data_IF_206137015222
#
_entry.id   IF_206137015222
#
_cell.length_a   1.000
_cell.length_b   1.000
_cell.length_c   1.000
_cell.angle_alpha   90.00
_cell.angle_beta   90.00
_cell.angle_gamma   90.00
#
_symmetry.space_group_name_H-M   'P 1'
#
loop_
_entity.id
_entity.type
_entity.pdbx_description
1 polymer ?
#
# COMPACT_ATOMS: atom_id res chain seq x y z
N UNK A 1 -17.22 36.66 -30.59
CA UNK A 1 -16.03 35.48 -31.02
C UNK A 1 -15.45 36.00 -31.04
N UNK A 2 -13.51 35.32 -30.56
CA UNK A 2 -13.77 34.42 -29.71
C UNK A 2 -13.46 34.98 -27.72
N UNK A 3 -13.37 34.36 -26.36
CA UNK A 3 -13.63 32.89 -26.39
C UNK A 3 -11.97 32.47 -26.48
N UNK A 4 -11.40 32.90 -25.12
CA UNK A 4 -10.77 33.06 -23.88
C UNK A 4 -10.51 32.51 -22.86
N UNK A 5 -10.66 31.68 -22.12
CA UNK A 5 -10.01 31.75 -20.82
C UNK A 5 -10.43 30.23 -20.42
N UNK A 6 -10.41 29.10 -21.19
CA UNK A 6 -10.51 27.57 -20.35
C UNK A 6 -9.53 27.12 -19.43
N UNK A 7 -9.89 28.29 -18.47
CA UNK A 7 -9.02 27.87 -16.80
C UNK A 7 -9.07 26.24 -16.85
N UNK A 8 -8.04 25.52 -17.06
CA UNK A 8 -8.39 23.92 -16.81
C UNK A 8 -8.33 23.87 -15.53
N UNK A 9 -9.31 22.92 -15.01
CA UNK A 9 -9.39 22.40 -13.48
C UNK A 9 -8.27 22.01 -13.16
N UNK A 10 -7.84 22.09 -11.77
CA UNK A 10 -7.11 21.25 -10.98
C UNK A 10 -6.57 19.98 -11.62
N UNK A 11 -5.72 19.73 -12.51
CA UNK A 11 -5.16 18.28 -13.00
C UNK A 11 -5.30 17.85 -12.07
N UNK A 12 -6.17 16.27 -12.05
CA UNK A 12 -5.62 14.95 -11.20
C UNK A 12 -4.41 15.06 -11.50
N UNK A 13 -3.92 14.70 -10.11
CA UNK A 13 -2.50 14.47 -9.56
C UNK A 13 -2.69 12.69 -9.86
N UNK A 14 -3.18 12.35 -10.50
CA UNK A 14 -2.34 10.80 -10.55
C UNK A 14 -1.54 10.90 -11.82
N UNK A 15 -0.81 9.51 -11.35
CA UNK A 15 0.27 9.13 -12.44
C UNK A 15 1.82 9.95 -12.23
N UNK A 16 2.43 9.42 -11.51
CA UNK A 16 3.67 8.81 -11.20
C UNK A 16 4.58 8.69 -9.89
N UNK A 17 4.10 7.81 -9.45
CA UNK A 17 5.20 7.42 -8.10
C UNK A 17 4.85 6.13 -8.39
N UNK A 18 6.01 5.54 -9.14
CA UNK A 18 6.09 3.98 -9.92
C UNK A 18 6.90 3.03 -8.65
N UNK A 19 5.71 2.23 -7.75
CA UNK A 19 6.08 0.54 -7.23
C UNK A 19 5.27 0.69 -6.45
N UNK A 20 4.46 1.58 -5.29
CA UNK A 20 3.60 1.19 -4.78
C UNK A 20 2.31 1.25 -4.73
N UNK A 21 1.44 0.74 -4.07
CA UNK A 21 0.34 0.62 -4.14
C UNK A 21 -0.46 1.44 -3.07
N UNK A 22 0.13 2.13 -2.25
CA UNK A 22 -0.62 3.21 -1.47
C UNK A 22 0.02 4.84 -1.47
N UNK A 23 -1.21 5.50 -1.65
CA UNK A 23 -1.31 7.17 -1.96
C UNK A 23 -1.04 7.85 -1.22
N UNK A 24 -0.41 9.47 -2.06
CA UNK A 24 0.80 9.99 -1.09
C UNK A 24 -0.13 10.53 0.05
N UNK A 25 -1.41 10.51 0.11
CA UNK A 25 -1.92 11.63 1.33
C UNK A 25 -1.57 9.96 2.72
N UNK A 26 -1.66 9.18 2.50
CA UNK A 26 -1.90 7.98 3.31
C UNK A 26 -0.08 8.22 3.78
N UNK A 27 0.88 7.84 2.88
CA UNK A 27 2.22 8.35 3.03
C UNK A 27 2.99 9.08 4.18
N UNK A 28 1.36 10.54 4.01
CA UNK A 28 1.94 11.68 5.03
C UNK A 28 1.90 11.56 6.19
N UNK A 29 0.68 10.82 6.46
CA UNK A 29 -0.20 10.69 7.48
C UNK A 29 0.69 10.15 8.70
N UNK A 30 1.09 8.74 7.57
CA UNK A 30 1.87 7.48 8.33
C UNK A 30 3.14 8.07 8.84
N UNK A 31 3.82 8.99 7.53
CA UNK A 31 5.16 9.20 8.37
C UNK A 31 5.44 10.19 9.40
N UNK A 32 4.28 11.20 9.24
CA UNK A 32 4.33 12.03 10.43
C UNK A 32 4.43 11.12 12.30
N UNK A 33 3.21 9.91 12.08
CA UNK A 33 2.79 9.13 13.13
C UNK A 33 3.88 8.05 13.38
N UNK A 34 4.61 7.73 12.46
CA UNK A 34 5.84 6.41 12.52
C UNK A 34 7.18 7.32 12.98
N UNK A 35 7.21 8.75 12.94
CA UNK A 35 8.43 9.54 13.06
C UNK A 35 9.62 9.01 12.14
N UNK A 36 9.33 8.60 11.26
CA UNK A 36 10.12 8.28 9.91
C UNK A 36 9.81 9.29 8.82
N UNK A 37 11.12 9.87 8.15
CA UNK A 37 11.25 10.75 7.09
C UNK A 37 10.08 10.26 5.59
N UNK A 38 9.59 11.24 5.51
CA UNK A 38 8.36 11.09 4.54
C UNK A 38 9.38 10.64 2.78
N UNK A 39 10.48 10.95 3.18
CA UNK A 39 11.31 10.84 1.72
C UNK A 39 11.94 9.27 1.79
N UNK A 40 11.42 8.70 2.94
CA UNK A 40 11.92 7.34 3.24
C UNK A 40 11.32 6.04 3.19
N UNK A 41 10.10 6.74 3.12
CA UNK A 41 8.71 5.68 3.80
C UNK A 41 8.64 5.17 2.34
N UNK A 42 8.73 5.95 1.00
CA UNK A 42 8.39 4.94 -0.38
C UNK A 42 9.72 4.23 -0.59
N UNK A 43 10.57 4.81 -0.27
CA UNK A 43 11.65 3.57 -0.49
C UNK A 43 11.86 2.17 0.15
N UNK A 44 10.94 2.51 1.44
CA UNK A 44 10.99 1.54 2.08
C UNK A 44 9.60 0.54 1.69
N UNK A 45 8.54 1.08 1.18
CA UNK A 45 7.92 0.25 0.49
C UNK A 45 7.83 -0.37 -0.61
N UNK A 46 8.39 0.40 -1.20
CA UNK A 46 9.51 0.30 -1.81
C UNK A 46 9.78 -1.66 -1.68
N UNK A 47 11.24 -1.68 -1.21
CA UNK A 47 11.46 -2.95 -0.89
C UNK A 47 10.77 -4.22 -0.49
N UNK A 48 9.82 -3.74 0.44
CA UNK A 48 8.69 -4.17 0.97
C UNK A 48 7.15 -4.96 0.00
N UNK A 49 6.75 -4.38 -1.25
CA UNK A 49 6.38 -4.93 -2.10
C UNK A 49 7.49 -5.34 -3.14
N UNK A 50 8.59 -5.27 -3.28
CA UNK A 50 9.42 -5.97 -3.72
C UNK A 50 9.53 -7.76 -3.38
N UNK A 51 10.14 -7.54 -2.03
CA UNK A 51 9.60 -9.14 -1.18
C UNK A 51 8.43 -9.99 -1.31
N UNK A 52 7.60 -8.55 -0.92
CA UNK A 52 5.58 -9.38 -1.15
C UNK A 52 5.30 -9.59 -2.56
N UNK A 53 5.63 -8.92 -3.32
CA UNK A 53 4.90 -9.05 -4.93
C UNK A 53 5.15 -10.45 -5.34
N UNK A 54 6.20 -10.99 -5.68
CA UNK A 54 6.93 -12.21 -5.82
C UNK A 54 6.28 -13.46 -5.27
N UNK A 55 5.55 -13.11 -4.05
CA UNK A 55 4.92 -13.81 -3.00
C UNK A 55 3.59 -13.62 -2.90
N UNK A 56 2.77 -13.06 -3.54
CA UNK A 56 1.58 -12.85 -3.71
C UNK A 56 0.59 -13.85 -3.64
N UNK A 57 1.33 -15.60 -4.65
CA UNK A 57 0.74 -16.65 -4.93
C UNK A 57 0.54 -17.54 -3.84
N UNK A 58 1.79 -16.99 -2.33
CA UNK A 58 1.56 -18.01 -1.47
C UNK A 58 0.30 -17.30 -0.21
N UNK A 59 0.73 -15.97 -0.73
CA UNK A 59 -0.54 -15.33 0.36
C UNK A 59 -1.95 -15.81 -0.02
N UNK A 60 -1.95 -16.01 -1.03
CA UNK A 60 -3.24 -16.44 -1.46
C UNK A 60 -3.52 -17.76 -1.08
N UNK A 61 -2.49 -18.58 -0.87
CA UNK A 61 -3.19 -19.97 -0.58
C UNK A 61 -3.20 -19.78 1.67
N UNK A 62 -2.41 -18.98 2.09
CA UNK A 62 -1.91 -18.86 3.21
C UNK A 62 -2.67 -18.22 4.05
N UNK A 63 -3.20 -16.95 3.62
CA UNK A 63 -3.80 -16.27 4.24
C UNK A 63 -4.97 -15.71 3.60
N UNK A 64 -6.00 -14.96 4.23
CA UNK A 64 -7.48 -14.50 4.12
C UNK A 64 -7.50 -13.29 3.40
N UNK A 65 -7.94 -13.22 1.67
CA UNK A 65 -7.73 -12.06 1.03
C UNK A 65 -9.12 -11.42 1.26
N UNK A 66 -8.91 -10.16 2.10
CA UNK A 66 -10.24 -9.10 2.22
C UNK A 66 -10.92 -8.21 0.95
N UNK A 67 -9.64 -8.10 -0.38
CA UNK A 67 -10.13 -6.54 -1.21
C UNK A 67 -8.97 -7.42 -2.23
N UNK A 68 -9.50 -7.13 -3.72
CA UNK A 68 -8.47 -7.58 -4.79
C UNK A 68 -9.16 -6.53 -5.83
N UNK A 69 -8.16 -5.52 -5.99
CA UNK A 69 -8.58 -4.91 -7.10
C UNK A 69 -7.52 -5.16 -8.87
N UNK A 70 -7.55 -4.57 -9.94
CA UNK A 70 -7.26 -4.38 -10.88
C UNK A 70 -5.43 -4.33 -10.86
N UNK A 71 -5.24 -3.37 -9.45
CA UNK A 71 -3.67 -3.30 -9.50
C UNK A 71 -2.94 -3.53 -8.01
N UNK A 72 -3.84 -4.20 -6.89
CA UNK A 72 -3.60 -4.60 -5.76
C UNK A 72 -4.18 -5.41 -5.20
N UNK A 73 -3.86 -6.35 -4.19
CA UNK A 73 -4.60 -7.52 -3.54
C UNK A 73 -4.42 -7.02 -2.29
N UNK A 74 -5.49 -7.25 -1.08
CA UNK A 74 -5.34 -7.18 0.46
C UNK A 74 -5.44 -8.01 0.77
N UNK A 75 -4.97 -8.51 1.95
CA UNK A 75 -4.64 -9.80 3.01
C UNK A 75 -4.97 -9.30 4.26
N UNK A 76 -5.06 -10.28 5.26
CA UNK A 76 -5.06 -10.55 6.74
C UNK A 76 -3.76 -10.84 7.15
N UNK A 77 -3.00 -10.92 7.90
CA UNK A 77 -1.75 -11.71 8.09
C UNK A 77 -1.85 -11.57 9.47
N UNK A 78 -1.09 -12.74 10.47
CA UNK A 78 -1.02 -12.38 11.75
C UNK A 78 0.00 -11.24 12.20
N UNK A 79 -0.15 -10.57 13.42
CA UNK A 79 0.30 -9.33 13.69
C UNK A 79 2.14 -9.54 13.67
N UNK A 80 2.75 -11.12 13.66
CA UNK A 80 4.12 -11.02 14.21
C UNK A 80 4.65 -11.76 12.31
N UNK A 81 3.27 -11.47 11.88
CA UNK A 81 4.10 -11.72 10.02
C UNK A 81 5.29 -10.58 10.02
N UNK A 82 5.04 -8.86 10.33
CA UNK A 82 6.10 -7.83 9.69
C UNK A 82 7.02 -8.30 10.51
N UNK A 83 7.42 -8.46 11.38
CA UNK A 83 8.82 -9.19 12.36
C UNK A 83 9.60 -10.07 11.27
N UNK A 84 8.80 -11.25 10.41
CA UNK A 84 9.84 -11.56 10.11
C UNK A 84 9.90 -11.24 8.24
N UNK A 85 8.85 -10.51 7.95
CA UNK A 85 9.36 -9.18 7.03
C UNK A 85 10.36 -8.43 7.17
N UNK A 86 10.80 -7.49 8.59
CA UNK A 86 11.60 -6.72 9.05
C UNK A 86 12.81 -7.40 8.93
N UNK A 87 12.83 -8.94 9.22
CA UNK A 87 14.11 -9.51 9.76
C UNK A 87 15.05 -9.96 8.04
N UNK A 88 14.13 -10.01 7.14
CA UNK A 88 14.66 -10.70 5.84
C UNK A 88 14.96 -8.80 5.50
N UNK A 89 14.31 -7.99 5.35
CA UNK A 89 14.58 -6.57 4.25
C UNK A 89 15.41 -5.88 5.36
N UNK A 90 16.17 -6.26 6.87
CA UNK A 90 16.93 -5.45 8.05
C UNK A 90 15.98 -4.44 8.26
N UNK A 91 14.71 -4.27 8.61
CA UNK A 91 14.02 -3.49 8.88
C UNK A 91 14.39 -2.55 10.21
N UNK A 92 15.01 -1.56 10.85
CA UNK A 92 14.53 -1.31 12.08
C UNK A 92 13.57 -1.34 12.76
N UNK A 93 12.91 -1.47 14.13
CA UNK A 93 11.49 -1.64 14.60
C UNK A 93 10.54 -0.44 14.20
N UNK A 94 11.34 0.66 14.25
CA UNK A 94 10.64 2.31 13.57
C UNK A 94 10.05 1.85 11.75
N UNK A 95 11.03 1.80 11.15
CA UNK A 95 10.84 1.39 9.91
C UNK A 95 9.81 0.06 9.60
N UNK A 96 9.98 -0.89 10.19
CA UNK A 96 8.65 -1.73 10.40
C UNK A 96 7.43 -1.06 10.70
N UNK A 97 7.14 -0.56 12.09
CA UNK A 97 6.51 -0.11 12.90
C UNK A 97 5.55 0.83 11.68
N UNK A 98 6.52 1.76 10.52
CA UNK A 98 6.40 2.59 9.54
C UNK A 98 5.48 1.72 8.70
N UNK A 99 6.43 0.84 7.78
CA UNK A 99 5.42 0.14 6.68
C UNK A 99 4.29 -0.62 7.45
N UNK A 100 4.33 -1.49 8.62
CA UNK A 100 2.86 -1.88 9.25
C UNK A 100 1.76 -0.67 8.99
N UNK A 101 1.96 0.19 9.36
CA UNK A 101 0.62 1.22 9.73
C UNK A 101 0.47 2.05 8.49
N UNK A 102 1.38 2.24 7.37
CA UNK A 102 1.15 2.27 6.01
C UNK A 102 0.19 1.63 5.41
N UNK A 103 0.71 -0.21 5.57
CA UNK A 103 -0.63 -0.74 5.06
C UNK A 103 -1.68 -0.85 5.66
N UNK A 104 -2.07 -1.32 6.63
CA UNK A 104 -3.03 -0.81 8.06
C UNK A 104 -3.87 0.33 7.49
N UNK A 105 -3.02 1.49 6.98
CA UNK A 105 -4.01 2.64 6.87
C UNK A 105 -4.40 2.53 5.06
N UNK A 106 -3.58 2.02 4.43
CA UNK A 106 -3.89 1.60 2.86
C UNK A 106 -5.46 0.21 2.88
N UNK A 107 -5.25 -0.44 3.95
CA UNK A 107 -6.49 -1.65 4.45
C UNK A 107 -7.75 -0.47 4.25
N UNK A 108 -7.64 -0.11 5.52
CA UNK A 108 -8.79 0.85 6.19
C UNK A 108 -9.09 1.89 5.05
N UNK A 109 -8.52 2.15 4.13
CA UNK A 109 -9.11 2.94 3.14
C UNK A 109 -9.51 2.45 1.88
N UNK A 110 -9.00 1.17 1.68
CA UNK A 110 -9.79 0.27 0.99
C UNK A 110 -11.42 -0.23 1.62
N UNK A 111 -11.40 -0.48 2.82
CA UNK A 111 -12.32 -0.90 3.15
C UNK A 111 -13.56 0.09 3.00
N UNK A 112 -13.21 1.31 3.22
CA UNK A 112 -13.94 2.59 3.16
C UNK A 112 -14.62 2.60 1.51
N UNK A 113 -13.45 2.67 0.59
CA UNK A 113 -14.36 2.50 -0.72
C UNK A 113 -15.17 1.38 -1.17
N UNK A 114 -15.21 0.43 -0.50
CA UNK A 114 -16.21 -0.79 -0.33
C UNK A 114 -17.06 -0.94 0.86
N UNK A 115 -17.49 0.06 1.47
CA UNK A 115 -18.48 0.74 2.11
C UNK A 115 -18.20 -0.56 3.54
N UNK A 116 -17.17 -1.30 3.93
CA UNK A 116 -16.68 -1.88 4.76
C UNK A 116 -15.76 -1.70 5.82
N UNK A 117 -15.70 -0.65 5.86
CA UNK A 117 -14.65 0.39 6.59
C UNK A 117 -14.56 -0.60 8.18
N UNK A 118 -15.91 -0.52 8.98
CA UNK A 118 -15.80 -1.08 10.06
C UNK A 118 -15.58 -2.57 10.09
N UNK A 119 -15.71 -3.33 9.50
CA UNK A 119 -15.39 -4.57 9.19
C UNK A 119 -13.46 -4.85 9.46
N UNK A 120 -13.12 -4.34 8.54
CA UNK A 120 -11.61 -3.73 8.09
C UNK A 120 -10.97 -3.52 9.62
N UNK A 121 -11.62 -2.03 10.19
CA UNK A 121 -11.33 -1.62 11.35
C UNK A 121 -11.00 -2.73 12.46
N UNK A 122 -12.27 -3.58 12.26
CA UNK A 122 -12.14 -4.44 13.32
C UNK A 122 -11.55 -5.63 13.46
N UNK A 123 -11.13 -6.07 12.43
CA UNK A 123 -10.37 -7.04 11.88
C UNK A 123 -8.98 -6.59 12.02
N UNK A 124 -8.10 -5.58 11.93
CA UNK A 124 -7.26 -4.59 11.92
C UNK A 124 -6.96 -4.71 13.79
N UNK A 125 -8.02 -4.33 14.53
CA UNK A 125 -7.07 -4.86 15.88
C UNK A 125 -6.67 -5.99 16.42
N UNK A 126 -6.79 -7.15 15.79
CA UNK A 126 -6.63 -8.41 16.09
C UNK A 126 -5.78 -9.12 15.38
N UNK A 127 -5.58 -8.46 13.95
CA UNK A 127 -4.83 -8.99 12.51
C UNK A 127 -3.92 -7.83 12.05
N UNK A 128 -2.89 -7.37 11.54
CA UNK A 128 -2.56 -7.07 10.48
C UNK A 128 -2.90 -6.91 8.87
N UNK A 129 -3.11 -5.92 8.15
CA UNK A 129 -3.27 -5.69 7.02
C UNK A 129 -2.19 -5.69 6.33
N UNK A 130 -1.99 -6.41 4.80
CA UNK A 130 -0.98 -6.23 4.15
C UNK A 130 -1.79 -6.15 2.64
N UNK A 131 -1.07 -4.78 2.05
CA UNK A 131 -1.71 -4.68 0.62
C UNK A 131 -0.31 -5.32 0.04
N UNK A 132 -0.68 -5.68 -1.27
CA UNK A 132 0.41 -6.24 -2.23
C UNK A 132 -0.12 -6.21 -3.72
N UNK A 133 0.80 -4.86 -4.63
CA UNK A 133 0.37 -4.41 -5.59
C UNK A 133 0.84 -5.46 -6.88
N UNK A 134 -0.46 -5.81 -7.15
CA UNK A 134 -0.81 -6.92 -8.43
C UNK A 134 -0.56 -6.11 -9.65
N UNK A 135 0.59 -5.38 -9.81
CA UNK A 135 1.06 -4.95 -11.07
C UNK A 135 1.36 -6.06 -12.06
N UNK A 136 0.32 -6.26 -12.72
CA UNK A 136 0.20 -7.30 -13.88
C UNK A 136 1.63 -6.37 -14.43
N UNK A 137 2.70 -7.00 -15.18
CA UNK A 137 3.81 -6.92 -15.56
C UNK A 137 3.65 -5.95 -16.96
N UNK A 138 3.90 -4.69 -16.69
CA UNK A 138 3.70 -4.15 -17.47
C UNK A 138 4.16 -4.67 -18.96
N UNK A 139 3.23 -5.08 -19.75
CA UNK A 139 3.96 -5.81 -20.80
C UNK A 139 4.81 -5.27 -21.22
N UNK A 140 6.11 -6.47 -21.43
CA UNK A 140 7.38 -6.58 -22.50
C UNK A 140 6.80 -5.42 -23.84
N UNK A 141 6.41 -4.30 -23.87
CA UNK A 141 6.36 -3.58 -25.32
C UNK A 141 7.40 -3.29 -26.40
N UNK A 142 7.58 -4.73 -27.05
CA UNK A 142 8.67 -4.58 -28.16
C UNK A 142 8.20 -2.66 -28.66
N UNK A 143 9.49 -2.12 -29.01
CA UNK A 143 9.41 -1.61 -30.19
C UNK A 143 10.60 -0.20 -30.87
#
# INVERSE_FOLDING_TARGET
MPGDEGAEGPKEVEESAGSYPIEGTALVKTAALASVPAERLPTLLARVQADLGPRIDEYHRRYERIAADSGRETFLVEPDHWEGVGNRLGLSDRERDAVTRAHETAVERVGADEGRREEFEAALEIRSGVVVGTAERKGDGDN
#
